data_IF_586807451648
#
_entry.id   IF_586807451648
#
_cell.length_a   1.000
_cell.length_b   1.000
_cell.length_c   1.000
_cell.angle_alpha   90.00
_cell.angle_beta   90.00
_cell.angle_gamma   90.00
#
_symmetry.space_group_name_H-M   'P 1'
#
loop_
_entity.id
_entity.type
_entity.pdbx_description
1 polymer ?
#
# COMPACT_ATOMS: atom_id res chain seq x y z
N UNK A 1 -2.74 -2.70 9.08
CA UNK A 1 -3.94 -1.19 9.33
C UNK A 1 -2.88 -0.58 8.41
N UNK A 2 -2.14 0.19 8.88
CA UNK A 2 -1.73 1.64 7.51
C UNK A 2 -2.05 0.96 6.33
N UNK A 3 -1.58 -0.35 5.61
CA UNK A 3 -1.69 -0.72 4.18
C UNK A 3 -2.81 -0.26 3.62
N UNK A 4 -3.90 -0.34 4.58
CA UNK A 4 -5.61 -0.18 3.75
C UNK A 4 -5.24 1.79 3.94
N UNK A 5 -4.44 2.60 3.97
CA UNK A 5 -4.74 4.08 3.36
C UNK A 5 -4.18 3.83 2.19
N UNK A 6 -3.43 3.24 1.52
CA UNK A 6 -3.14 2.82 -0.02
C UNK A 6 -4.40 1.97 -0.97
N UNK A 7 -4.57 0.76 -0.01
CA UNK A 7 -5.06 -0.36 -0.66
C UNK A 7 -6.75 0.06 -0.91
N UNK A 8 -7.64 0.83 0.30
CA UNK A 8 -8.75 0.96 -0.04
C UNK A 8 -9.04 2.48 -1.06
N UNK A 9 -8.08 3.70 -0.93
CA UNK A 9 -8.60 4.31 -2.09
C UNK A 9 -8.20 3.43 -3.64
N UNK A 10 -7.04 2.48 -3.58
CA UNK A 10 -7.21 2.42 -4.84
C UNK A 10 -8.35 1.26 -5.49
N UNK A 11 -8.65 0.17 -4.25
CA UNK A 11 -10.17 -0.63 -4.34
C UNK A 11 -11.18 0.59 -5.13
N UNK A 12 -11.30 2.18 -4.65
CA UNK A 12 -12.59 2.65 -4.82
C UNK A 12 -12.24 2.91 -6.16
N UNK A 13 -11.00 3.57 -6.76
CA UNK A 13 -10.51 4.23 -7.96
C UNK A 13 -10.75 2.99 -9.29
N UNK A 14 -10.65 1.45 -8.95
CA UNK A 14 -10.94 0.36 -9.77
C UNK A 14 -12.19 0.58 -9.96
N UNK A 15 -13.13 0.90 -9.16
CA UNK A 15 -14.61 0.72 -9.65
C UNK A 15 -15.50 1.99 -9.85
N UNK A 16 -14.76 3.02 -9.66
CA UNK A 16 -15.13 4.33 -9.75
C UNK A 16 -16.21 4.79 -11.25
N UNK A 17 -15.76 3.68 -12.77
CA UNK A 17 -16.60 3.64 -13.89
C UNK A 17 -17.64 3.02 -13.84
N UNK A 18 -17.60 2.14 -12.51
CA UNK A 18 -18.92 1.10 -12.69
C UNK A 18 -20.12 1.86 -11.87
N UNK A 19 -19.83 3.05 -10.89
CA UNK A 19 -20.34 3.82 -9.76
C UNK A 19 -21.15 4.54 -11.16
N UNK A 20 -22.73 4.96 -10.51
CA UNK A 20 -23.39 6.09 -10.47
C UNK A 20 -22.47 6.97 -10.06
N UNK A 21 -22.40 7.86 -11.69
CA UNK A 21 -21.49 9.45 -11.45
C UNK A 21 -21.89 10.68 -10.28
N UNK A 22 -23.47 10.13 -10.16
CA UNK A 22 -23.05 11.09 -8.89
C UNK A 22 -22.73 10.28 -7.53
N UNK A 23 -22.18 9.02 -7.62
CA UNK A 23 -21.28 8.36 -6.71
C UNK A 23 -20.33 8.69 -6.59
N UNK A 24 -19.45 9.44 -7.77
CA UNK A 24 -18.09 9.66 -7.94
C UNK A 24 -17.38 10.51 -6.92
N UNK A 25 -17.62 11.81 -7.17
CA UNK A 25 -17.29 12.68 -5.84
C UNK A 25 -17.39 12.25 -4.49
N UNK A 26 -18.65 11.89 -4.00
CA UNK A 26 -18.55 11.40 -2.89
C UNK A 26 -17.77 9.98 -2.35
N UNK A 27 -17.32 9.06 -3.62
CA UNK A 27 -16.54 8.33 -3.28
C UNK A 27 -15.09 8.66 -2.88
N UNK A 28 -14.55 9.75 -3.91
CA UNK A 28 -13.39 9.98 -3.49
C UNK A 28 -13.35 11.05 -2.24
N UNK A 29 -14.11 11.55 -1.67
CA UNK A 29 -14.41 12.31 -0.52
C UNK A 29 -14.29 11.10 0.74
N UNK A 30 -14.90 10.34 0.55
CA UNK A 30 -14.79 9.31 1.78
C UNK A 30 -13.70 8.53 1.83
N UNK A 31 -13.19 8.35 0.11
CA UNK A 31 -11.52 7.63 0.57
C UNK A 31 -10.63 8.16 1.05
N UNK A 32 -10.54 9.72 0.74
CA UNK A 32 -9.45 10.58 1.29
C UNK A 32 -10.09 10.65 2.82
N UNK A 33 -10.98 11.22 3.43
CA UNK A 33 -11.18 10.85 4.84
C UNK A 33 -10.69 9.77 5.72
N UNK A 34 -10.89 8.82 5.14
CA UNK A 34 -10.78 7.56 5.68
C UNK A 34 -9.14 7.41 5.60
N UNK A 35 -8.17 7.96 4.43
CA UNK A 35 -7.16 7.37 4.12
C UNK A 35 -6.55 8.46 5.41
N UNK A 36 -6.91 9.74 5.90
CA UNK A 36 -6.21 10.62 6.72
C UNK A 36 -6.64 10.20 7.87
N UNK A 37 -7.98 9.64 8.07
CA UNK A 37 -7.94 8.85 9.57
C UNK A 37 -6.96 7.68 10.20
N UNK A 38 -7.14 7.10 9.06
CA UNK A 38 -6.48 5.69 9.02
C UNK A 38 -4.85 5.97 9.40
N UNK A 39 -3.92 6.97 8.95
CA UNK A 39 -2.46 8.04 8.89
C UNK A 39 -2.65 8.31 10.02
N UNK A 40 -3.32 9.10 10.44
CA UNK A 40 -3.78 9.78 11.80
C UNK A 40 -3.78 8.77 13.14
N UNK A 41 -4.19 7.62 13.03
CA UNK A 41 -4.72 7.05 14.41
C UNK A 41 -3.68 5.83 14.11
N UNK A 42 -3.16 5.33 13.18
CA UNK A 42 -2.04 4.50 12.91
C UNK A 42 -0.61 4.66 12.68
N UNK A 43 -0.24 6.15 12.37
CA UNK A 43 1.47 6.47 12.31
C UNK A 43 2.13 6.54 13.80
N UNK A 44 3.15 6.16 13.37
CA UNK A 44 4.10 5.85 14.51
C UNK A 44 4.06 7.71 15.24
N UNK A 45 4.63 7.48 16.51
CA UNK A 45 4.88 8.65 17.12
C UNK A 45 6.23 9.46 16.81
N UNK A 46 7.02 8.46 16.51
CA UNK A 46 8.50 8.44 16.45
C UNK A 46 8.95 8.05 14.57
N UNK A 47 9.83 8.70 13.90
CA UNK A 47 10.30 7.82 12.82
C UNK A 47 10.73 6.98 13.41
N UNK A 48 10.40 5.64 12.10
CA UNK A 48 10.66 4.59 12.04
C UNK A 48 12.27 4.70 11.28
N UNK A 49 13.40 4.10 11.44
CA UNK A 49 14.24 3.83 11.51
C UNK A 49 14.34 3.97 9.82
N UNK A 50 15.22 3.93 8.96
CA UNK A 50 15.68 4.26 7.62
C UNK A 50 15.86 2.55 7.20
N UNK A 51 15.67 2.17 6.40
CA UNK A 51 15.47 0.30 5.89
C UNK A 51 17.28 0.32 5.69
N UNK A 52 16.87 -1.06 6.92
CA UNK A 52 18.13 -1.55 6.82
C UNK A 52 19.02 -2.56 6.17
N UNK A 53 18.11 -3.21 5.59
CA UNK A 53 17.89 -4.54 4.86
C UNK A 53 18.09 -3.95 3.48
N UNK A 54 19.10 -4.09 3.00
CA UNK A 54 19.95 -3.64 2.00
C UNK A 54 18.86 -4.49 0.48
N UNK A 55 18.61 -5.60 0.62
CA UNK A 55 17.25 -6.10 -0.03
C UNK A 55 15.58 -5.34 -0.35
N UNK A 56 15.69 -4.68 1.08
CA UNK A 56 14.32 -3.97 1.11
C UNK A 56 14.75 -2.35 0.47
N UNK A 57 15.43 -2.34 0.30
CA UNK A 57 16.19 -0.73 -0.55
C UNK A 57 15.98 -1.10 -1.97
N UNK A 58 16.84 -2.15 -2.54
CA UNK A 58 16.66 -2.23 -4.02
C UNK A 58 15.94 -3.16 -4.52
N UNK A 59 14.70 -3.26 -3.90
CA UNK A 59 13.53 -4.45 -3.97
C UNK A 59 13.67 -4.28 -5.58
N UNK A 60 13.05 -5.30 -6.05
CA UNK A 60 12.70 -5.38 -7.84
C UNK A 60 11.37 -5.42 -7.89
N UNK A 61 10.78 -5.42 -8.81
CA UNK A 61 8.71 -5.87 -9.04
C UNK A 61 8.63 -7.05 -8.73
N UNK A 62 9.59 -7.93 -9.66
CA UNK A 62 9.44 -9.44 -9.37
C UNK A 62 9.60 -9.98 -7.22
N UNK A 63 10.65 -10.00 -6.67
CA UNK A 63 11.04 -9.85 -5.55
C UNK A 63 10.04 -9.54 -4.66
N UNK A 64 9.51 -8.34 -4.72
CA UNK A 64 8.46 -8.03 -4.17
C UNK A 64 6.91 -8.70 -4.40
N UNK A 65 6.59 -9.00 -5.39
CA UNK A 65 5.38 -9.76 -5.93
C UNK A 65 5.65 -11.65 -4.98
N UNK A 66 7.18 -12.16 -5.18
CA UNK A 66 7.23 -13.15 -4.92
C UNK A 66 7.23 -13.63 -3.40
N UNK A 67 7.78 -12.59 -2.60
CA UNK A 67 7.66 -12.24 -1.20
C UNK A 67 6.17 -11.94 -0.90
N UNK A 68 5.46 -11.61 -1.38
CA UNK A 68 3.91 -11.09 -0.93
C UNK A 68 3.30 -12.27 -0.86
N UNK A 69 3.17 -13.03 -2.26
CA UNK A 69 2.86 -14.15 -2.30
C UNK A 69 3.45 -15.37 -1.66
N UNK A 70 4.57 -15.76 -1.23
CA UNK A 70 5.31 -16.25 -0.41
C UNK A 70 4.72 -16.58 1.13
N UNK A 71 4.50 -15.14 1.24
CA UNK A 71 3.57 -14.90 2.96
C UNK A 71 2.20 -15.98 3.20
N UNK A 72 1.62 -15.61 1.67
CA UNK A 72 0.19 -15.42 1.50
C UNK A 72 -0.75 -14.84 2.60
N UNK A 73 -0.48 -14.05 3.22
CA UNK A 73 -1.12 -12.96 3.60
C UNK A 73 -1.74 -11.80 3.16
N UNK A 74 -3.07 -12.11 2.90
CA UNK A 74 -3.88 -11.11 2.11
C UNK A 74 -3.56 -9.56 1.68
N UNK A 75 -2.80 -8.93 3.11
CA UNK A 75 -2.78 -7.49 3.33
C UNK A 75 -1.35 -7.63 2.43
N UNK A 76 -0.40 -8.25 2.74
CA UNK A 76 0.78 -8.11 1.79
C UNK A 76 0.71 -7.57 0.03
N UNK A 77 -0.54 -9.37 -0.41
CA UNK A 77 -0.61 -9.18 -1.65
C UNK A 77 -1.33 -7.81 -2.27
N UNK A 78 -2.42 -7.71 -1.49
CA UNK A 78 -3.02 -5.82 -2.10
C UNK A 78 -2.27 -5.00 -1.99
N UNK A 79 -1.81 -4.92 -1.11
CA UNK A 79 -0.27 -3.72 -0.64
C UNK A 79 0.64 -4.17 -2.11
N UNK A 80 1.16 -5.07 -2.43
CA UNK A 80 2.24 -5.38 -3.19
C UNK A 80 1.75 -4.71 -4.57
N UNK A 81 0.45 -5.33 -4.83
CA UNK A 81 -0.05 -4.74 -6.41
C UNK A 81 -0.31 -3.07 -6.36
N UNK A 82 -0.62 -2.42 -5.40
CA UNK A 82 -0.65 -1.17 -5.25
C UNK A 82 0.76 -0.24 -5.38
N UNK A 83 1.61 -1.21 -4.36
CA UNK A 83 3.33 -0.96 -4.70
C UNK A 83 3.55 -0.63 -6.60
N UNK A 84 3.64 -1.99 -7.07
CA UNK A 84 3.88 -1.76 -8.28
C UNK A 84 3.37 -0.85 -8.96
N UNK A 85 1.89 -0.65 -8.93
CA UNK A 85 0.91 0.77 -9.73
C UNK A 85 1.87 1.98 -9.36
N UNK A 86 2.21 2.25 -8.05
CA UNK A 86 2.87 3.68 -7.70
C UNK A 86 4.27 3.46 -8.17
N UNK A 87 4.93 2.11 -8.24
CA UNK A 87 6.42 2.75 -9.00
C UNK A 87 6.16 2.80 -10.63
N UNK A 88 5.83 2.42 -10.98
CA UNK A 88 5.33 2.55 -12.56
C UNK A 88 4.92 3.40 -13.04
N UNK A 89 4.24 4.37 -11.91
CA UNK A 89 4.09 5.71 -11.49
C UNK A 89 5.41 6.80 -11.45
N UNK A 90 6.33 6.14 -10.98
CA UNK A 90 7.71 6.93 -10.97
C UNK A 90 7.82 7.28 -9.39
N UNK A 91 7.24 6.60 -8.26
CA UNK A 91 7.55 6.86 -6.72
C UNK A 91 8.68 5.44 -6.27
N UNK A 92 10.08 6.17 -6.08
CA UNK A 92 10.79 5.28 -5.85
C UNK A 92 10.34 4.43 -4.63
N UNK A 93 10.09 5.08 -3.52
CA UNK A 93 9.71 4.50 -2.22
C UNK A 93 8.66 3.28 -2.18
N UNK A 94 7.91 2.94 -3.61
CA UNK A 94 6.82 2.32 -3.40
C UNK A 94 7.21 0.75 -3.22
N UNK A 95 8.32 0.35 -4.15
CA UNK A 95 9.11 -1.14 -3.66
C UNK A 95 9.40 -1.32 -2.55
N UNK A 96 10.42 -1.00 -2.32
CA UNK A 96 10.97 -0.47 -0.72
C UNK A 96 9.75 -0.66 0.34
N UNK A 97 9.05 0.09 -0.03
CA UNK A 97 8.07 0.48 1.13
C UNK A 97 6.60 -1.31 1.18
N UNK A 98 6.43 -1.86 0.08
CA UNK A 98 5.95 -3.33 0.04
C UNK A 98 7.16 -3.81 0.45
N UNK A 99 8.01 -4.26 0.32
CA UNK A 99 9.31 -5.43 0.99
C UNK A 99 9.23 -5.42 2.01
N UNK A 100 9.14 -3.75 2.98
CA UNK A 100 9.16 -3.83 3.87
C UNK A 100 7.89 -4.62 5.01
N UNK A 101 6.76 -3.63 4.07
CA UNK A 101 5.04 -4.68 4.81
C UNK A 101 5.01 -5.90 4.94
N UNK A 102 6.02 -6.50 3.84
CA UNK A 102 6.01 -8.20 3.86
C UNK A 102 6.34 -8.59 4.98
N UNK A 103 7.28 -7.89 4.91
CA UNK A 103 8.41 -8.65 6.37
C UNK A 103 7.27 -8.14 8.03
N UNK A 104 6.59 -7.30 7.99
CA UNK A 104 6.18 -6.81 9.17
C UNK A 104 4.83 -7.42 9.21
N UNK A 105 4.53 -7.94 8.17
CA UNK A 105 3.08 -8.29 8.09
C UNK A 105 2.74 -9.82 8.26
N UNK A 106 3.93 -10.33 7.62
CA UNK A 106 4.73 -11.78 8.23
C UNK A 106 4.85 -12.05 9.68
N UNK A 107 5.66 -11.21 9.98
CA UNK A 107 5.67 -11.48 11.27
C UNK A 107 7.27 -11.99 11.12
N UNK A 108 8.64 -12.12 10.42
CA UNK A 108 9.38 -12.13 10.25
C UNK A 108 10.67 -11.39 10.60
#
# INVERSE_FOLDING_TARGET
>A
MLVHSATAPRAASLVLLALPQSLWMPTLEVAWAVTAAVGSIYRPTNPRPPLTRSEERNATPDQVTDRAVGSGDEHAIKFAEVAQESHRRGNPHALPAAARACHLIAGD
#
